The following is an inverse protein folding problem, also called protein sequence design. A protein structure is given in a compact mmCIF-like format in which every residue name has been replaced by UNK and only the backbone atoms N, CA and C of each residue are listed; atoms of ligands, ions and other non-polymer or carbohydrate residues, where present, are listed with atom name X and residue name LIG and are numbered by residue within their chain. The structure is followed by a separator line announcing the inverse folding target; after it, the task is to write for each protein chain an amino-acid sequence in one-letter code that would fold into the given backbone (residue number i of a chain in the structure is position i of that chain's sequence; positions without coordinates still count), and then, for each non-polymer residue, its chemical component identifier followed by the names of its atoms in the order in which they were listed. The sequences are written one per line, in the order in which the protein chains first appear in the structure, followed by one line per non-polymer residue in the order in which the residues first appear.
data_IF_684195926636
#
_entry.id   IF_684195926636
#
_cell.length_a   1.000
_cell.length_b   1.000
_cell.length_c   1.000
_cell.angle_alpha   90.00
_cell.angle_beta   90.00
_cell.angle_gamma   90.00
#
_symmetry.space_group_name_H-M   'P 1'
#
loop_
_entity.id
_entity.type
_entity.pdbx_description
1 polymer ?
#
# COMPACT_ATOMS: atom_id res chain seq x y z
N UNK A 1 -16.32 44.49 0.76
CA UNK A 1 -15.27 44.73 1.80
C UNK A 1 -15.58 43.62 2.29
N UNK A 2 -14.69 42.91 2.69
CA UNK A 2 -14.36 41.58 3.95
C UNK A 2 -13.53 42.23 4.72
N UNK A 3 -13.76 42.61 6.19
CA UNK A 3 -13.51 43.55 7.41
C UNK A 3 -12.57 42.24 8.08
N UNK A 4 -11.44 42.20 7.62
CA UNK A 4 -10.68 40.98 8.69
C UNK A 4 -10.50 42.07 9.89
N UNK A 5 -10.66 41.27 10.87
CA UNK A 5 -10.82 41.47 12.48
C UNK A 5 -10.13 40.55 13.21
N UNK A 6 -9.02 40.53 12.85
CA UNK A 6 -7.50 40.46 13.75
C UNK A 6 -8.43 39.39 15.16
N UNK A 7 -8.35 38.25 15.13
CA UNK A 7 -8.58 37.55 17.08
C UNK A 7 -7.73 38.24 17.93
N UNK A 8 -8.49 38.44 19.04
CA UNK A 8 -7.19 38.68 20.12
C UNK A 8 -6.47 37.78 20.80
N UNK A 9 -5.72 37.85 21.38
CA UNK A 9 -4.26 37.12 22.26
C UNK A 9 -5.28 35.59 23.04
N UNK A 10 -6.61 36.66 23.66
CA UNK A 10 -7.50 35.81 24.96
C UNK A 10 -8.85 34.35 23.52
N UNK A 11 -9.02 35.04 22.60
CA UNK A 11 -9.60 34.44 21.87
C UNK A 11 -9.11 33.06 21.26
N UNK A 12 -7.57 33.33 21.04
CA UNK A 12 -6.69 32.32 20.47
C UNK A 12 -6.36 31.22 21.62
N UNK A 13 -6.16 32.00 22.54
CA UNK A 13 -5.51 30.70 23.99
C UNK A 13 -7.09 30.15 24.25
N UNK A 14 -8.54 30.82 23.93
CA UNK A 14 -9.42 29.77 23.81
C UNK A 14 -9.67 29.12 23.37
N UNK A 15 -9.31 29.18 21.73
CA UNK A 15 -9.38 27.94 20.83
C UNK A 15 -8.20 26.74 21.34
N UNK A 16 -7.20 27.22 21.57
CA UNK A 16 -5.95 25.57 21.47
C UNK A 16 -6.72 25.43 22.85
N UNK A 17 -6.89 26.34 23.57
CA UNK A 17 -7.65 25.72 25.73
C UNK A 17 -9.15 24.48 25.23
N UNK A 18 -9.67 24.55 24.01
CA UNK A 18 -10.87 23.95 23.75
C UNK A 18 -10.21 22.66 23.28
N UNK A 19 -9.25 22.71 22.07
CA UNK A 19 -8.99 21.88 21.19
C UNK A 19 -7.93 20.89 21.92
N UNK A 20 -7.68 21.25 23.15
CA UNK A 20 -6.67 20.10 24.21
C UNK A 20 -7.45 19.63 24.91
N UNK A 21 -9.12 19.56 25.77
CA UNK A 21 -10.00 19.09 26.23
C UNK A 21 -10.70 17.90 25.10
N UNK A 22 -9.71 17.72 23.95
CA UNK A 22 -10.65 16.00 23.40
C UNK A 22 -10.74 15.12 24.96
N UNK A 23 -11.76 14.50 24.59
CA UNK A 23 -11.74 13.27 26.15
C UNK A 23 -11.18 12.34 25.63
N UNK A 24 -10.99 11.64 26.42
CA UNK A 24 -9.73 10.36 26.49
C UNK A 24 -10.54 9.12 26.09
N UNK A 25 -11.68 9.69 25.37
CA UNK A 25 -12.82 8.20 24.55
C UNK A 25 -12.54 8.32 23.90
N UNK A 26 -11.75 9.45 22.82
CA UNK A 26 -11.34 9.27 21.33
C UNK A 26 -10.15 8.37 21.17
N UNK A 27 -9.29 8.63 22.04
CA UNK A 27 -7.97 7.63 22.37
C UNK A 27 -7.99 6.03 22.38
N UNK A 28 -8.97 5.46 22.84
CA UNK A 28 -9.32 3.80 23.21
C UNK A 28 -9.77 3.94 22.10
N UNK A 29 -10.73 4.56 20.81
CA UNK A 29 -11.23 4.44 19.76
C UNK A 29 -10.14 4.42 18.64
N UNK A 30 -9.37 4.78 18.57
CA UNK A 30 -7.74 4.92 17.86
C UNK A 30 -6.80 3.74 18.55
N UNK A 31 -6.97 3.14 19.56
CA UNK A 31 -6.32 2.04 19.72
C UNK A 31 -7.08 0.68 19.44
N UNK A 32 -8.03 1.28 18.96
CA UNK A 32 -9.25 -0.33 18.80
C UNK A 32 -8.72 -0.54 17.35
N UNK A 33 -7.95 0.32 16.36
CA UNK A 33 -7.04 -0.07 15.21
C UNK A 33 -5.68 -0.92 15.42
N UNK A 34 -5.26 -1.28 16.43
CA UNK A 34 -3.93 -1.82 15.78
C UNK A 34 -4.26 -3.34 15.69
N UNK A 35 -3.62 -3.61 15.06
CA UNK A 35 -3.24 -5.45 14.71
C UNK A 35 -2.80 -6.03 16.09
N UNK A 36 -3.25 -6.48 17.27
CA UNK A 36 -3.22 -6.11 18.87
C UNK A 36 -3.14 -8.12 19.04
N UNK A 37 -4.03 -8.32 18.44
CA UNK A 37 -5.24 -9.61 18.67
C UNK A 37 -5.07 -10.06 17.64
N UNK A 38 -4.81 -11.61 16.82
CA UNK A 38 -4.84 -12.56 15.94
C UNK A 38 -5.94 -14.11 16.03
N UNK A 39 -7.16 -13.37 16.58
CA UNK A 39 -7.94 -14.10 16.70
C UNK A 39 -8.48 -15.25 16.13
N UNK A 40 -8.03 -15.37 14.63
CA UNK A 40 -7.94 -16.52 13.89
C UNK A 40 -6.79 -16.92 13.40
N UNK A 41 -6.13 -18.15 13.75
CA UNK A 41 -5.40 -18.63 12.61
C UNK A 41 -5.11 -18.94 11.34
N UNK A 42 -6.77 -19.60 11.19
CA UNK A 42 -7.01 -19.98 9.98
C UNK A 42 -8.75 -19.17 9.49
N UNK A 43 -8.81 -19.01 8.26
CA UNK A 43 -10.38 -18.42 8.04
C UNK A 43 -10.71 -19.03 6.44
N UNK A 44 -11.62 -19.00 6.25
CA UNK A 44 -11.99 -19.28 4.66
C UNK A 44 -13.44 -18.12 4.28
N UNK A 45 -12.93 -17.75 3.15
CA UNK A 45 -13.62 -16.81 2.86
C UNK A 45 -14.51 -16.83 1.39
N UNK A 46 -16.04 -16.80 1.24
CA UNK A 46 -16.39 -16.74 -0.29
C UNK A 46 -15.93 -15.33 -0.91
N UNK A 47 -17.19 -14.82 0.18
CA UNK A 47 -16.81 -13.28 -0.23
C UNK A 47 -16.84 -12.49 1.14
N UNK A 48 -16.61 -10.91 1.29
CA UNK A 48 -16.10 -10.07 2.20
C UNK A 48 -17.46 -10.47 2.90
N UNK A 49 -16.95 -10.72 4.56
CA UNK A 49 -18.76 -10.98 4.96
C UNK A 49 -19.11 -12.35 5.01
N UNK A 50 -18.70 -13.41 4.21
CA UNK A 50 -19.43 -15.06 4.11
C UNK A 50 -18.03 -15.90 4.23
N UNK A 51 -17.83 -16.38 5.72
CA UNK A 51 -16.73 -16.95 5.94
C UNK A 51 -16.77 -17.53 7.40
N UNK A 52 -15.61 -18.48 7.44
CA UNK A 52 -15.68 -19.00 8.71
C UNK A 52 -14.08 -19.12 9.38
N UNK A 53 -14.22 -18.38 10.64
CA UNK A 53 -14.91 -18.11 11.65
C UNK A 53 -16.11 -16.61 11.07
N UNK A 54 -16.95 -16.37 11.30
CA UNK A 54 -18.02 -15.42 11.06
C UNK A 54 -16.72 -13.91 11.48
N UNK A 55 -17.02 -13.11 10.49
CA UNK A 55 -16.41 -11.57 11.44
C UNK A 55 -14.68 -11.80 11.88
N UNK A 56 -14.20 -12.63 11.26
CA UNK A 56 -12.62 -12.97 11.32
C UNK A 56 -11.93 -11.75 10.64
N UNK A 57 -11.48 -10.47 11.25
CA UNK A 57 -11.44 -9.03 10.84
C UNK A 57 -9.34 -9.46 10.58
N UNK A 58 -9.10 -10.16 11.53
CA UNK A 58 -7.79 -10.14 11.69
C UNK A 58 -7.63 -11.73 11.73
N UNK A 59 -6.61 -12.81 10.82
CA UNK A 59 -6.13 -13.66 10.80
C UNK A 59 -4.66 -14.19 10.11
N UNK A 60 -4.42 -15.14 10.27
CA UNK A 60 -2.88 -15.08 9.55
C UNK A 60 -2.49 -15.99 8.83
N UNK A 61 -3.99 -17.08 8.21
CA UNK A 61 -3.82 -17.93 6.88
C UNK A 61 -5.66 -17.73 6.74
N UNK A 62 -5.52 -16.72 5.35
CA UNK A 62 -6.84 -16.95 4.53
C UNK A 62 -6.87 -17.60 3.64
N UNK A 63 -7.70 -18.40 3.32
CA UNK A 63 -7.94 -18.74 1.96
C UNK A 63 -9.62 -18.40 0.89
N UNK A 64 -9.58 -17.82 0.48
CA UNK A 64 -10.67 -17.71 -0.49
C UNK A 64 -11.03 -18.11 -1.90
N UNK A 65 -12.00 -18.73 -2.46
CA UNK A 65 -11.92 -19.08 -4.01
C UNK A 65 -12.29 -18.00 -4.89
N UNK A 66 -12.88 -16.51 -4.29
CA UNK A 66 -13.04 -15.78 -4.99
C UNK A 66 -12.72 -14.37 -4.13
N UNK A 67 -13.17 -13.95 -3.42
CA UNK A 67 -12.74 -12.78 -2.63
C UNK A 67 -12.61 -12.92 -1.12
N UNK A 68 -11.60 -12.15 -0.66
CA UNK A 68 -11.76 -11.77 0.67
C UNK A 68 -11.32 -10.21 1.58
N UNK A 69 -11.86 -9.87 2.07
CA UNK A 69 -11.09 -8.69 2.91
C UNK A 69 -11.04 -8.61 4.66
N UNK A 70 -9.65 -8.36 4.66
CA UNK A 70 -9.03 -8.40 6.19
C UNK A 70 -8.87 -7.37 6.30
N UNK A 71 -8.77 -7.49 8.17
CA UNK A 71 -7.96 -5.77 8.43
C UNK A 71 -7.00 -5.83 8.75
N UNK A 72 -6.28 -7.58 9.18
CA UNK A 72 -4.72 -7.59 9.39
C UNK A 72 -4.73 -8.42 9.27
N UNK A 73 -2.98 -8.88 8.46
CA UNK A 73 -2.99 -10.08 7.59
C UNK A 73 -1.20 -10.89 8.44
N UNK A 74 -1.65 -11.56 9.01
CA UNK A 74 0.00 -11.96 9.46
C UNK A 74 0.16 -13.17 9.28
N UNK A 75 0.60 -14.04 7.71
CA UNK A 75 0.63 -14.72 6.80
C UNK A 75 0.24 -14.89 5.75
N UNK A 76 -0.19 -15.92 5.48
CA UNK A 76 -0.84 -16.17 4.36
C UNK A 76 -2.26 -15.19 3.52
N UNK A 77 -2.67 -14.97 2.73
CA UNK A 77 -3.88 -14.98 2.05
C UNK A 77 -3.41 -14.62 0.80
N UNK A 78 -4.42 -16.61 0.71
CA UNK A 78 -4.56 -16.88 -1.25
C UNK A 78 -6.32 -16.53 -1.75
N UNK A 79 -6.33 -15.83 -2.67
CA UNK A 79 -7.86 -15.72 -3.17
C UNK A 79 -7.28 -16.22 -4.86
N UNK A 80 -8.83 -16.47 -4.96
CA UNK A 80 -8.84 -16.84 -6.43
C UNK A 80 -8.95 -15.88 -7.24
N UNK A 81 -9.62 -14.43 -6.40
CA UNK A 81 -9.65 -13.28 -7.68
C UNK A 81 -9.20 -12.47 -6.62
N UNK A 82 -10.14 -11.69 -5.83
CA UNK A 82 -9.37 -10.69 -5.27
C UNK A 82 -8.58 -10.77 -3.78
N UNK A 83 -8.07 -9.87 -3.79
CA UNK A 83 -7.08 -9.98 -2.00
C UNK A 83 -7.40 -8.60 -1.07
N UNK A 84 -8.03 -8.06 -0.26
CA UNK A 84 -7.97 -6.72 0.48
C UNK A 84 -7.97 -6.96 1.77
N UNK A 85 -6.69 -5.88 1.90
CA UNK A 85 -6.23 -6.12 3.59
C UNK A 85 -6.44 -4.16 3.52
N UNK A 86 -7.66 -4.33 4.87
CA UNK A 86 -7.68 -2.38 5.22
C UNK A 86 -6.58 -2.48 6.04
N UNK A 87 -5.95 -2.62 6.82
CA UNK A 87 -4.56 -2.20 7.86
C UNK A 87 -3.25 -2.71 7.45
N UNK A 88 -2.81 -3.78 7.98
CA UNK A 88 -2.18 -3.97 7.98
C UNK A 88 -1.47 -5.48 7.06
N UNK A 89 -0.97 -5.57 6.23
CA UNK A 89 -0.61 -7.34 5.38
C UNK A 89 0.97 -6.89 5.98
N UNK A 90 1.37 -8.52 6.47
CA UNK A 90 2.41 -9.12 6.94
C UNK A 90 2.53 -10.31 6.26
N UNK A 91 3.83 -10.70 5.68
CA UNK A 91 3.71 -11.80 4.77
C UNK A 91 3.65 -12.23 3.46
N UNK A 92 2.71 -12.91 3.19
CA UNK A 92 2.33 -13.29 1.60
C UNK A 92 1.15 -13.12 1.25
N UNK A 93 0.45 -12.62 0.25
CA UNK A 93 -0.89 -12.12 -0.37
C UNK A 93 -0.18 -12.79 -1.26
N UNK A 94 -1.29 -13.40 -2.38
CA UNK A 94 -1.41 -14.15 -3.78
C UNK A 94 -3.16 -13.99 -4.11
N UNK A 95 -3.09 -13.34 -5.00
CA UNK A 95 -4.35 -13.44 -5.93
C UNK A 95 -4.39 -13.59 -7.45
N UNK A 96 -5.48 -14.44 -7.69
CA UNK A 96 -5.57 -14.69 -9.19
C UNK A 96 -5.59 -13.05 -10.17
N UNK A 97 -6.00 -12.50 -9.60
CA UNK A 97 -6.48 -11.64 -9.89
C UNK A 97 -5.79 -9.78 -10.06
N UNK A 98 -6.04 -9.74 -8.81
CA UNK A 98 -5.58 -8.73 -7.65
C UNK A 98 -5.64 -8.43 -6.17
N UNK A 99 -4.48 -7.89 -5.78
CA UNK A 99 -4.63 -7.57 -4.62
C UNK A 99 -4.43 -5.87 -4.20
N UNK A 100 -5.25 -5.63 -2.83
CA UNK A 100 -5.22 -4.36 -2.57
C UNK A 100 -4.95 -3.98 -1.06
N UNK A 101 -3.97 -3.52 -0.72
CA UNK A 101 -3.82 -3.42 0.99
C UNK A 101 -3.78 -1.14 1.41
N UNK A 102 -4.67 -1.19 1.93
CA UNK A 102 -4.77 0.59 2.18
C UNK A 102 -3.64 0.87 2.98
N UNK A 103 -3.14 0.40 3.84
CA UNK A 103 -1.90 0.60 4.69
C UNK A 103 -0.36 0.13 4.71
N UNK A 104 0.03 -0.12 5.49
CA UNK A 104 1.43 -1.37 5.29
C UNK A 104 1.65 -2.05 4.66
N UNK A 105 2.55 -2.40 4.09
CA UNK A 105 2.72 -3.75 3.19
C UNK A 105 4.25 -4.05 4.11
N UNK A 106 4.02 -5.19 4.45
CA UNK A 106 5.47 -6.46 5.11
C UNK A 106 5.34 -7.18 4.16
N UNK A 107 6.46 -7.63 3.51
CA UNK A 107 6.38 -9.03 2.40
C UNK A 107 6.25 -8.99 1.34
N UNK A 108 5.48 -10.21 0.13
CA UNK A 108 5.37 -10.33 -0.69
C UNK A 108 3.85 -9.82 -1.21
N UNK A 109 3.37 -9.67 -2.23
CA UNK A 109 2.27 -9.32 -2.50
C UNK A 109 2.28 -9.85 -4.21
N UNK A 110 2.03 -10.62 -4.43
CA UNK A 110 1.29 -10.96 -5.85
C UNK A 110 0.12 -11.51 -6.34
N UNK A 111 -0.06 -10.69 -7.93
CA UNK A 111 -1.00 -10.96 -8.27
C UNK A 111 -1.35 -11.21 -9.92
N UNK A 112 -1.91 -11.87 -10.37
CA UNK A 112 -1.70 -11.90 -12.25
C UNK A 112 -2.28 -10.81 -12.47
N UNK A 113 -2.90 -9.91 -12.30
CA UNK A 113 -3.32 -8.93 -12.74
C UNK A 113 -2.29 -7.55 -12.30
N UNK A 114 -3.62 -6.88 -11.17
CA UNK A 114 -3.19 -5.80 -10.63
C UNK A 114 -2.64 -6.05 -8.87
N UNK A 115 -1.59 -5.34 -8.64
CA UNK A 115 -1.31 -5.11 -6.85
C UNK A 115 -1.65 -3.63 -6.64
N UNK A 116 -2.05 -3.08 -5.92
CA UNK A 116 -2.32 -1.78 -5.08
C UNK A 116 -1.67 -1.30 -3.91
N UNK A 117 -1.14 -0.47 -3.37
CA UNK A 117 -0.80 -0.47 -1.90
C UNK A 117 -0.71 0.63 -1.94
N UNK A 118 -1.73 1.52 -0.67
CA UNK A 118 -1.79 3.55 -0.44
C UNK A 118 -0.96 3.68 0.43
N UNK A 119 -0.23 3.26 1.62
CA UNK A 119 0.80 3.79 2.10
C UNK A 119 2.16 3.31 1.84
N UNK A 120 3.05 2.39 3.20
CA UNK A 120 3.65 2.10 3.02
C UNK A 120 4.26 0.35 2.38
N UNK A 121 4.86 0.69 1.68
CA UNK A 121 5.36 -1.05 0.79
C UNK A 121 7.01 -1.40 1.48
N UNK A 122 6.88 -2.48 2.20
CA UNK A 122 8.39 -2.80 2.31
C UNK A 122 8.69 -4.52 2.28
N UNK A 123 9.34 -5.11 1.18
CA UNK A 123 8.93 -6.12 0.55
C UNK A 123 8.94 -6.00 -1.13
N UNK A 124 8.35 -7.10 -1.44
CA UNK A 124 7.99 -7.32 -3.04
C UNK A 124 6.76 -7.07 -3.39
N UNK A 125 6.65 -6.69 -4.22
CA UNK A 125 5.13 -6.27 -5.17
C UNK A 125 5.50 -6.99 -6.82
N UNK A 126 4.56 -8.20 -6.95
CA UNK A 126 4.64 -8.72 -8.43
C UNK A 126 3.45 -8.69 -8.96
N UNK A 127 3.20 -8.34 -10.55
CA UNK A 127 2.20 -8.28 -10.87
C UNK A 127 2.12 -8.47 -12.31
N UNK A 128 1.13 -9.18 -12.80
CA UNK A 128 1.33 -9.90 -14.49
C UNK A 128 1.24 -8.04 -15.31
N UNK A 129 0.48 -7.46 -14.90
CA UNK A 129 -0.24 -6.00 -15.49
C UNK A 129 0.67 -5.35 -15.23
N UNK A 130 0.22 -4.95 -13.81
CA UNK A 130 0.22 -3.05 -12.85
C UNK A 130 0.69 -3.63 -11.51
N UNK A 131 1.62 -2.87 -11.05
CA UNK A 131 1.74 -2.63 -9.97
C UNK A 131 1.62 -0.78 -9.15
N UNK A 132 1.04 -0.65 -8.25
CA UNK A 132 0.61 1.00 -8.03
C UNK A 132 0.92 0.56 -6.29
N UNK A 133 1.85 2.02 -6.21
CA UNK A 133 2.31 2.06 -4.56
C UNK A 133 2.35 3.37 -4.28
N UNK A 134 1.59 4.06 -3.66
CA UNK A 134 1.19 5.70 -3.79
C UNK A 134 2.15 6.17 -2.65
N UNK A 135 2.51 5.38 -1.67
CA UNK A 135 3.45 5.73 -0.44
C UNK A 135 4.71 5.47 -0.32
N UNK A 136 5.26 5.12 0.80
CA UNK A 136 6.77 4.89 0.74
C UNK A 136 7.41 3.52 -0.08
N UNK A 137 8.14 3.32 -0.75
CA UNK A 137 8.32 1.77 -0.76
C UNK A 137 10.09 1.45 -0.87
N UNK A 138 9.90 0.49 -0.28
CA UNK A 138 11.05 0.07 0.05
C UNK A 138 11.52 -1.87 -0.54
N UNK A 139 12.18 -1.93 -1.35
CA UNK A 139 12.13 -3.59 -1.94
C UNK A 139 12.02 -3.52 -3.11
N UNK A 140 11.28 -4.37 -4.09
CA UNK A 140 11.01 -4.98 -5.10
C UNK A 140 9.83 -4.77 -6.09
N UNK A 141 9.67 -3.78 -7.07
CA UNK A 141 8.32 -3.69 -7.97
C UNK A 141 8.53 -4.31 -9.25
N UNK A 142 7.67 -5.84 -9.67
CA UNK A 142 8.31 -5.92 -11.10
C UNK A 142 6.63 -6.26 -11.66
N UNK A 143 6.22 -5.48 -12.41
CA UNK A 143 5.34 -5.85 -13.84
C UNK A 143 5.67 -6.30 -14.86
N UNK A 144 4.34 -7.03 -15.79
CA UNK A 144 4.69 -7.20 -17.27
C UNK A 144 4.42 -6.11 -17.86
N UNK A 145 3.77 -4.84 -17.45
CA UNK A 145 3.63 -3.88 -17.71
C UNK A 145 3.87 -2.32 -17.47
N UNK A 146 3.14 -2.41 -16.60
CA UNK A 146 3.71 -0.31 -15.62
C UNK A 146 3.82 -0.87 -14.62
N UNK A 147 4.73 -0.11 -13.47
CA UNK A 147 5.13 0.04 -12.31
C UNK A 147 4.78 1.64 -11.88
N UNK A 148 3.82 1.66 -11.22
CA UNK A 148 3.79 3.40 -10.79
C UNK A 148 4.01 2.96 -8.75
N UNK A 149 5.13 4.39 -8.60
CA UNK A 149 5.39 4.55 -7.14
C UNK A 149 5.35 5.92 -7.53
N UNK A 150 4.36 6.72 -6.75
CA UNK A 150 4.21 7.87 -6.21
C UNK A 150 4.92 8.91 -5.24
N UNK A 151 5.00 8.00 -4.29
CA UNK A 151 6.06 8.22 -3.26
C UNK A 151 8.02 8.33 -3.73
N UNK A 152 8.36 8.18 -2.85
CA UNK A 152 9.67 7.71 -2.85
C UNK A 152 9.79 6.00 -2.82
N UNK A 153 11.18 5.74 -3.88
CA UNK A 153 11.52 4.67 -3.97
C UNK A 153 13.15 4.18 -3.74
N UNK A 154 12.69 3.29 -3.51
CA UNK A 154 14.30 2.25 -2.72
C UNK A 154 14.53 0.74 -3.12
N UNK A 155 15.07 0.75 -3.71
CA UNK A 155 15.51 -0.90 -4.15
C UNK A 155 15.59 -0.78 -5.67
N UNK A 156 14.46 -1.95 -6.10
CA UNK A 156 14.82 -2.49 -7.70
C UNK A 156 13.61 -2.53 -8.46
N UNK A 157 13.02 -1.42 -9.40
CA UNK A 157 11.76 -1.64 -10.47
C UNK A 157 11.87 -1.79 -11.83
N UNK A 158 11.63 -3.08 -12.13
CA UNK A 158 11.32 -3.72 -13.25
C UNK A 158 10.13 -3.46 -13.81
N UNK A 159 9.77 -3.29 -15.64
CA UNK A 159 8.83 -3.36 -16.01
C UNK A 159 8.48 -3.63 -17.35
N UNK A 160 7.91 -4.56 -17.96
CA UNK A 160 8.27 -4.81 -19.46
C UNK A 160 7.93 -3.41 -20.79
N UNK A 161 7.26 -2.52 -19.27
CA UNK A 161 6.94 -1.38 -20.45
C UNK A 161 7.49 -0.06 -20.14
N UNK A 162 6.61 0.27 -18.59
CA UNK A 162 6.95 1.51 -18.23
C UNK A 162 7.18 1.52 -16.65
N UNK A 163 7.99 2.68 -16.26
CA UNK A 163 8.08 2.60 -14.51
C UNK A 163 7.65 4.05 -14.30
N UNK A 164 7.19 4.65 -13.25
CA UNK A 164 7.59 5.62 -13.17
C UNK A 164 7.22 5.91 -11.62
N UNK A 165 8.30 6.62 -10.98
CA UNK A 165 8.49 6.91 -9.25
C UNK A 165 8.68 8.11 -9.07
N UNK A 166 8.65 8.73 -8.14
CA UNK A 166 8.84 10.52 -7.73
C UNK A 166 10.18 10.39 -7.55
N UNK A 167 11.18 10.22 -6.28
CA UNK A 167 12.21 9.90 -6.10
C UNK A 167 12.36 8.22 -6.12
N UNK A 168 13.77 8.18 -6.86
CA UNK A 168 14.32 6.82 -6.83
C UNK A 168 15.52 6.80 -6.32
N UNK A 169 16.08 5.97 -5.09
CA UNK A 169 17.08 5.33 -5.11
C UNK A 169 17.33 4.06 -5.06
N UNK A 170 18.18 3.89 -6.00
CA UNK A 170 18.58 2.16 -6.75
C UNK A 170 18.15 1.86 -7.97
N UNK A 171 17.42 1.06 -8.53
CA UNK A 171 17.43 0.56 -10.29
C UNK A 171 16.09 0.48 -10.95
N UNK A 172 15.98 1.24 -12.14
CA UNK A 172 14.45 1.09 -12.31
C UNK A 172 15.00 0.41 -13.99
N UNK A 173 14.95 -0.55 -14.20
CA UNK A 173 14.53 -1.26 -15.98
C UNK A 173 13.33 -1.14 -16.17
N UNK A 174 13.23 -0.30 -17.83
CA UNK A 174 11.77 -0.79 -18.36
C UNK A 174 12.34 -0.76 -20.27
N UNK A 175 11.31 -1.89 -20.48
CA UNK A 175 11.18 -2.08 -22.03
C UNK A 175 11.02 -0.77 -22.68
N UNK A 176 10.17 0.57 -22.14
CA UNK A 176 10.25 1.50 -23.01
C UNK A 176 10.82 2.88 -21.92
N UNK A 177 9.95 3.08 -21.13
CA UNK A 177 10.22 4.22 -20.45
C UNK A 177 10.55 4.18 -18.97
N UNK A 178 11.33 4.62 -18.65
CA UNK A 178 11.57 5.31 -16.97
C UNK A 178 11.29 6.62 -17.21
N UNK A 179 10.16 6.65 -16.05
CA UNK A 179 10.25 8.27 -15.27
C UNK A 179 10.21 8.01 -13.94
N UNK A 180 11.20 9.19 -13.32
CA UNK A 180 11.55 10.14 -12.20
C UNK A 180 11.60 11.12 -12.26
N UNK A 181 11.79 11.62 -11.18
CA UNK A 181 11.90 13.15 -10.83
C UNK A 181 13.74 13.35 -10.76
N UNK A 182 13.69 12.55 -9.85
CA UNK A 182 15.28 12.03 -8.97
C UNK A 182 15.84 10.59 -8.97
N UNK A 183 16.89 10.65 -9.64
CA UNK A 183 17.12 9.03 -9.41
C UNK A 183 18.54 9.43 -8.74
N UNK A 184 18.83 8.35 -7.64
CA UNK A 184 20.21 7.98 -7.21
C UNK A 184 20.49 6.72 -7.20
N UNK A 185 20.92 6.22 -8.22
CA UNK A 185 21.45 5.03 -9.10
C UNK A 185 21.26 4.85 -10.47
N UNK A 186 20.83 3.87 -11.34
CA UNK A 186 20.64 3.27 -12.68
C UNK A 186 19.58 3.62 -12.78
N UNK A 187 19.07 4.11 -14.08
CA UNK A 187 17.95 4.09 -14.63
C UNK A 187 18.17 3.43 -16.40
N UNK A 188 18.07 3.05 -16.81
CA UNK A 188 17.80 2.33 -17.63
C UNK A 188 16.63 1.98 -18.60
N UNK A 189 16.35 2.40 -19.83
CA UNK A 189 15.26 1.67 -20.89
C UNK A 189 16.06 1.17 -22.10
N UNK A 190 15.55 0.37 -22.52
CA UNK A 190 15.86 -0.89 -23.85
C UNK A 190 15.97 0.23 -24.69
N UNK A 191 15.81 1.50 -25.07
CA UNK A 191 15.79 3.02 -25.90
C UNK A 191 17.02 4.35 -25.45
N UNK A 192 17.77 3.51 -25.37
CA UNK A 192 18.88 5.05 -25.31
C UNK A 192 19.90 4.43 -25.88
N UNK A 193 19.48 4.66 -27.47
CA UNK A 193 20.41 4.66 -28.02
C UNK A 193 19.95 6.51 -28.91
N UNK A 194 20.37 7.67 -28.46
CA UNK A 194 21.50 8.23 -29.20
C UNK A 194 21.81 9.49 -27.63
N UNK A 195 22.74 10.04 -27.52
CA UNK A 195 23.30 11.13 -27.50
C UNK A 195 22.97 12.23 -27.98
N UNK A 196 21.84 13.21 -27.83
CA UNK A 196 21.20 14.45 -28.31
C UNK A 196 22.73 15.33 -28.10
N UNK A 197 23.31 15.06 -29.17
CA UNK A 197 24.47 16.08 -29.54
C UNK A 197 24.45 17.65 -29.41
#
# INVERSE_FOLDING_TARGET
YVMYVPATDEEIEAIFASENTQPEENISLVKSQECNNWPSTFAISIFPGLGIPFDSKDARFVISPFMSMQHCISGFQINGFFGITTNKMQGIQVSGFGNVALKKVFGLQTAGFVNVSTNELTGVQSAGFVNVATGFVKGFQTAGFVNVSTGNFIGFQSAGFVNVAKNVKGVQLAGFVNVAKDVEGLSTKMEEIYPMV
#
